data_IF_706639511157
#
_entry.id   IF_706639511157
#
_cell.length_a   1.000
_cell.length_b   1.000
_cell.length_c   1.000
_cell.angle_alpha   90.00
_cell.angle_beta   90.00
_cell.angle_gamma   90.00
#
_symmetry.space_group_name_H-M   'P 1'
#
loop_
_entity.id
_entity.type
_entity.pdbx_description
1 polymer ?
#
# COMPACT_ATOMS: atom_id res chain seq x y z
N UNK A 1 -13.06 -13.17 36.05
CA UNK A 1 -13.16 -12.25 35.21
C UNK A 1 -12.54 -11.71 34.17
N UNK A 2 -13.55 -11.06 33.30
CA UNK A 2 -13.32 -10.92 32.03
C UNK A 2 -12.08 -10.11 31.56
N UNK A 3 -11.09 -9.77 30.87
CA UNK A 3 -9.72 -9.45 30.61
C UNK A 3 -10.22 -8.76 29.04
N UNK A 4 -10.28 -7.49 29.07
CA UNK A 4 -10.88 -6.35 28.06
C UNK A 4 -8.97 -6.03 27.46
N UNK A 5 -8.65 -6.81 26.12
CA UNK A 5 -7.37 -5.77 25.93
C UNK A 5 -7.74 -4.81 25.18
N UNK A 6 -7.77 -3.15 25.22
CA UNK A 6 -7.65 -2.44 24.59
C UNK A 6 -6.40 -2.57 23.78
N UNK A 7 -6.93 -2.66 22.44
CA UNK A 7 -5.96 -2.70 21.31
C UNK A 7 -5.40 -1.50 21.41
N UNK A 8 -3.71 -1.20 20.99
CA UNK A 8 -3.35 0.00 21.34
C UNK A 8 -4.12 1.19 20.32
N UNK A 9 -4.67 2.21 20.96
CA UNK A 9 -4.95 3.16 20.38
C UNK A 9 -4.07 4.25 19.17
N UNK A 10 -3.81 4.28 17.89
CA UNK A 10 -2.95 4.99 17.24
C UNK A 10 -3.69 5.73 16.68
N UNK A 11 -3.15 7.01 18.04
CA UNK A 11 -3.41 8.77 17.38
C UNK A 11 -2.46 8.91 16.57
N UNK A 12 -2.38 9.53 15.53
CA UNK A 12 -1.10 9.77 14.19
C UNK A 12 -1.81 11.54 14.78
N UNK A 13 -0.90 12.26 15.71
CA UNK A 13 -0.91 13.32 15.52
C UNK A 13 0.13 14.08 15.03
N UNK A 14 0.13 15.03 14.34
CA UNK A 14 0.74 16.19 13.08
C UNK A 14 0.74 15.56 11.86
N UNK A 15 -0.14 14.56 11.32
CA UNK A 15 -0.07 13.53 9.65
C UNK A 15 0.58 15.08 8.65
N UNK A 16 1.70 14.88 8.22
CA UNK A 16 1.99 15.97 6.67
C UNK A 16 2.53 14.37 5.52
N UNK A 17 2.15 15.13 4.74
CA UNK A 17 3.01 14.19 3.22
C UNK A 17 4.17 14.75 3.45
N UNK A 18 4.88 13.58 3.63
CA UNK A 18 6.22 12.96 3.30
C UNK A 18 6.69 12.83 1.46
N UNK A 19 6.11 12.24 1.15
CA UNK A 19 5.77 11.86 -0.60
C UNK A 19 4.98 11.80 -1.03
N UNK A 20 4.36 12.82 -2.39
CA UNK A 20 3.34 12.93 -3.26
C UNK A 20 3.23 11.85 -3.98
N UNK A 21 3.11 10.38 -3.98
CA UNK A 21 3.29 9.94 -5.21
C UNK A 21 1.66 9.90 -6.38
N UNK A 22 1.49 10.43 -5.79
CA UNK A 22 0.49 10.64 -7.25
C UNK A 22 1.11 11.48 -8.60
N UNK A 23 2.37 12.18 -7.84
CA UNK A 23 3.33 12.86 -9.15
C UNK A 23 3.85 11.90 -9.71
N UNK A 24 3.82 10.80 -9.30
CA UNK A 24 5.01 9.59 -9.91
C UNK A 24 6.62 9.66 -9.34
N UNK A 25 6.30 9.51 -8.57
CA UNK A 25 8.09 10.20 -7.22
C UNK A 25 7.89 9.37 -6.45
N UNK A 26 9.20 9.14 -5.74
CA UNK A 26 9.41 8.76 -4.38
C UNK A 26 9.28 7.15 -5.02
N UNK A 27 8.92 6.08 -5.71
CA UNK A 27 9.58 4.97 -5.88
C UNK A 27 9.52 5.04 -7.63
N UNK A 28 9.86 3.27 -7.71
CA UNK A 28 9.95 2.50 -8.88
C UNK A 28 9.10 1.79 -9.06
N UNK A 29 8.80 0.93 -10.03
CA UNK A 29 7.87 -0.51 -10.71
C UNK A 29 8.43 -0.85 -11.89
N UNK A 30 8.29 -2.44 -11.37
CA UNK A 30 8.70 -3.08 -12.64
C UNK A 30 7.80 -3.88 -12.66
N UNK A 31 7.09 -4.65 -14.01
CA UNK A 31 6.07 -5.69 -14.26
C UNK A 31 4.85 -4.53 -14.27
N UNK A 32 4.33 -3.21 -14.07
CA UNK A 32 3.55 -2.37 -13.96
C UNK A 32 3.59 -1.14 -14.81
N UNK A 33 2.95 -0.27 -14.72
CA UNK A 33 2.93 1.32 -15.16
C UNK A 33 2.03 1.88 -13.94
N UNK A 34 2.86 3.01 -13.84
CA UNK A 34 2.15 4.07 -12.76
C UNK A 34 1.06 4.91 -13.76
N UNK A 35 -0.03 5.15 -13.11
CA UNK A 35 -0.88 6.09 -13.52
C UNK A 35 -1.86 6.68 -12.49
N UNK A 36 -2.00 8.05 -12.76
CA UNK A 36 -2.90 8.74 -11.95
C UNK A 36 -4.63 7.89 -12.66
N UNK A 37 -5.08 8.20 -11.60
CA UNK A 37 -7.11 8.30 -11.87
C UNK A 37 -6.95 8.82 -13.15
N UNK A 38 -7.08 10.07 -13.52
CA UNK A 38 -7.24 10.73 -14.91
C UNK A 38 -6.74 9.64 -16.37
N UNK A 39 -5.47 10.09 -15.48
CA UNK A 39 -4.91 9.00 -16.97
C UNK A 39 -5.96 7.33 -16.96
N UNK A 40 -5.85 6.42 -16.26
CA UNK A 40 -6.74 5.48 -15.95
C UNK A 40 -7.95 5.46 -16.61
N UNK A 41 -8.64 7.18 -16.55
CA UNK A 41 -10.23 6.59 -16.85
C UNK A 41 -10.44 7.01 -18.49
N UNK A 42 -8.90 7.40 -19.00
CA UNK A 42 -8.78 8.10 -20.68
C UNK A 42 -8.99 6.37 -21.38
N UNK A 43 -8.31 5.07 -20.56
CA UNK A 43 -7.99 3.93 -21.64
C UNK A 43 -9.42 3.26 -21.37
N UNK A 44 -10.18 3.15 -20.44
CA UNK A 44 -11.67 2.37 -20.62
C UNK A 44 -12.29 2.73 -20.02
N UNK A 45 -13.59 2.58 -19.78
CA UNK A 45 -14.84 2.53 -19.11
C UNK A 45 -15.35 1.48 -18.46
N UNK A 46 -14.04 -0.02 -18.87
CA UNK A 46 -14.13 -1.18 -17.93
C UNK A 46 -13.35 -0.58 -17.04
N UNK A 47 -13.75 -2.14 -16.00
CA UNK A 47 -12.56 -2.53 -15.06
C UNK A 47 -11.13 -2.50 -15.82
N UNK A 48 -9.92 -2.02 -14.83
CA UNK A 48 -9.73 -1.21 -13.47
C UNK A 48 -10.06 0.02 -13.96
N UNK A 49 -9.77 0.65 -15.21
CA UNK A 49 -9.71 1.79 -16.19
C UNK A 49 -10.99 2.88 -15.71
N UNK A 50 -12.05 2.42 -15.72
CA UNK A 50 -13.17 2.84 -15.20
C UNK A 50 -13.69 3.34 -13.99
N UNK A 51 -13.04 2.03 -13.15
CA UNK A 51 -13.39 1.98 -11.78
C UNK A 51 -13.03 2.53 -10.76
N UNK A 52 -11.95 3.13 -11.10
CA UNK A 52 -11.25 4.21 -10.47
C UNK A 52 -11.79 5.92 -10.14
N UNK A 53 -12.78 5.30 -9.20
CA UNK A 53 -13.65 6.50 -9.01
C UNK A 53 -13.72 7.67 -7.85
N UNK A 54 -13.24 8.92 -8.36
CA UNK A 54 -12.89 9.93 -6.66
C UNK A 54 -13.46 9.63 -5.39
N UNK A 55 -14.92 9.04 -5.72
CA UNK A 55 -15.41 8.75 -4.55
C UNK A 55 -14.55 7.62 -3.43
N UNK A 56 -14.00 7.08 -4.00
CA UNK A 56 -13.30 5.94 -3.01
C UNK A 56 -11.76 6.44 -3.16
N UNK A 57 -10.47 7.15 -3.71
CA UNK A 57 -9.53 7.26 -3.76
C UNK A 57 -9.41 8.85 -4.61
N UNK A 58 -9.32 9.65 -4.10
CA UNK A 58 -8.84 11.26 -4.95
C UNK A 58 -7.43 10.87 -5.35
N UNK A 59 -7.59 11.64 -6.48
CA UNK A 59 -6.13 11.21 -7.60
C UNK A 59 -4.65 12.14 -6.82
N UNK A 60 -4.96 12.79 -6.34
CA UNK A 60 -3.97 13.71 -5.40
C UNK A 60 -4.08 12.32 -3.67
N UNK A 61 -4.40 11.52 -3.60
CA UNK A 61 -4.11 10.83 -2.54
C UNK A 61 -3.35 9.60 -3.34
N UNK A 62 -2.63 9.06 -4.02
CA UNK A 62 -2.59 7.73 -4.30
C UNK A 62 -2.12 7.32 -6.27
N UNK A 63 -1.49 6.71 -5.98
CA UNK A 63 -1.34 6.62 -7.71
C UNK A 63 -1.70 5.24 -7.72
N UNK A 64 -2.10 4.68 -9.00
CA UNK A 64 -2.45 3.16 -9.72
C UNK A 64 -1.06 2.65 -10.22
N UNK A 65 -1.17 1.26 -9.84
CA UNK A 65 -0.17 0.43 -10.50
C UNK A 65 -0.76 -0.68 -11.59
N UNK A 66 -0.63 -0.67 -12.74
CA UNK A 66 -1.63 -1.45 -13.60
C UNK A 66 -0.36 -2.74 -14.18
N UNK A 67 -0.81 -3.83 -14.10
CA UNK A 67 0.23 -4.80 -13.84
C UNK A 67 0.10 -5.01 -15.56
N UNK A 68 1.25 -4.82 -15.77
CA UNK A 68 1.34 -5.77 -17.42
C UNK A 68 2.54 -6.97 -17.87
N UNK A 69 2.92 -7.56 -16.80
CA UNK A 69 4.05 -8.91 -16.67
C UNK A 69 3.22 -9.48 -16.56
N UNK A 70 3.83 -11.27 -16.59
CA UNK A 70 3.36 -12.79 -16.75
C UNK A 70 4.24 -12.69 -15.09
N UNK A 71 4.98 -12.30 -14.40
CA UNK A 71 5.25 -12.10 -12.91
C UNK A 71 4.27 -10.89 -12.45
N UNK A 72 4.97 -10.72 -10.73
CA UNK A 72 4.25 -9.79 -10.04
C UNK A 72 4.48 -8.71 -10.31
N UNK A 73 4.38 -7.79 -10.34
CA UNK A 73 4.78 -6.33 -10.18
C UNK A 73 5.45 -6.28 -9.66
N UNK A 74 6.70 -5.58 -9.21
CA UNK A 74 7.41 -5.18 -8.26
C UNK A 74 7.60 -3.66 -7.80
N UNK A 75 7.54 -2.95 -6.99
CA UNK A 75 7.48 -1.98 -5.92
C UNK A 75 8.38 -1.82 -5.35
N UNK A 76 9.33 -0.90 -5.47
CA UNK A 76 10.27 -0.28 -4.92
C UNK A 76 9.93 0.98 -4.34
N UNK A 77 10.00 1.06 -2.78
CA UNK A 77 10.59 2.64 -2.58
C UNK A 77 11.71 3.07 -3.00
N UNK A 78 11.44 4.74 -3.39
CA UNK A 78 13.15 5.36 -3.39
C UNK A 78 13.77 5.39 -1.52
N UNK A 79 14.95 5.06 -1.50
CA UNK A 79 15.73 4.69 -0.48
C UNK A 79 15.38 6.12 0.24
N UNK A 80 14.89 5.36 1.73
CA UNK A 80 14.55 6.63 2.84
C UNK A 80 15.22 6.50 3.96
N UNK A 81 15.56 7.28 4.69
CA UNK A 81 16.53 7.94 5.67
C UNK A 81 15.73 7.99 7.27
N UNK A 82 15.41 6.53 7.56
CA UNK A 82 14.50 6.31 8.28
C UNK A 82 15.06 6.48 9.90
N UNK A 83 16.75 6.48 10.08
CA UNK A 83 17.29 6.99 11.13
C UNK A 83 17.01 8.40 11.60
N UNK A 84 17.02 9.25 10.42
CA UNK A 84 17.06 10.79 10.54
C UNK A 84 15.72 10.88 10.90
N UNK A 85 14.49 10.48 10.59
CA UNK A 85 13.02 10.63 10.73
C UNK A 85 12.63 10.18 12.53
N UNK A 86 13.51 9.00 12.36
CA UNK A 86 13.03 8.34 13.65
C UNK A 86 13.90 9.61 14.88
N UNK A 87 14.99 9.82 14.97
CA UNK A 87 15.90 11.42 15.34
C UNK A 87 14.47 12.54 15.40
N UNK A 88 13.81 12.41 14.44
CA UNK A 88 13.38 13.30 15.00
C UNK A 88 11.53 13.45 15.59
N UNK A 89 11.56 12.16 16.26
CA UNK A 89 10.41 11.40 16.61
C UNK A 89 9.44 11.29 15.35
N UNK A 90 9.79 10.90 14.42
CA UNK A 90 8.57 10.84 13.07
C UNK A 90 8.34 9.34 13.08
N UNK A 91 7.30 8.89 12.22
CA UNK A 91 7.11 7.63 11.54
C UNK A 91 7.25 7.92 10.13
N UNK A 92 6.64 6.98 9.37
CA UNK A 92 5.83 6.75 7.48
C UNK A 92 4.85 5.90 7.94
N UNK A 93 4.03 6.15 7.08
CA UNK A 93 2.89 5.23 6.73
C UNK A 93 2.48 5.75 5.05
N UNK A 94 1.72 4.25 4.89
CA UNK A 94 0.85 4.26 3.44
C UNK A 94 0.21 3.14 3.51
N UNK A 95 -0.68 2.78 2.49
CA UNK A 95 -1.13 1.73 2.25
C UNK A 95 -1.11 0.94 1.05
N UNK A 96 -1.08 -0.03 0.94
CA UNK A 96 -1.61 -1.01 -0.31
C UNK A 96 -2.82 -1.66 -0.43
N UNK A 97 -3.07 -1.55 -1.71
CA UNK A 97 -4.52 -2.55 -2.16
C UNK A 97 -4.09 -3.09 -3.29
N UNK A 98 -5.43 -3.59 -3.92
CA UNK A 98 -5.63 -4.02 -5.01
C UNK A 98 -7.14 -4.51 -5.44
N UNK A 99 -7.36 -4.45 -6.81
CA UNK A 99 -8.36 -4.16 -6.76
C UNK A 99 -9.33 -5.21 -7.36
N UNK A 100 -8.37 -6.48 -8.28
CA UNK A 100 -8.73 -7.81 -8.81
C UNK A 100 -9.36 -8.63 -7.70
N UNK A 101 -9.31 -8.57 -6.33
CA UNK A 101 -9.59 -8.96 -4.76
C UNK A 101 -8.74 -10.55 -4.99
N UNK A 102 -8.54 -10.83 -3.71
CA UNK A 102 -7.53 -12.61 -3.22
C UNK A 102 -6.56 -12.44 -3.40
N UNK A 103 -6.32 -10.69 -4.50
CA UNK A 103 -4.19 -10.71 -4.63
C UNK A 103 -3.64 -10.83 -3.27
N UNK A 104 -2.51 -11.80 -3.66
CA UNK A 104 -1.38 -11.48 -2.34
C UNK A 104 -0.63 -10.56 -2.54
N UNK A 105 -0.08 -9.95 -1.42
CA UNK A 105 1.12 -9.30 -1.71
C UNK A 105 2.17 -10.35 -0.87
N UNK A 106 3.66 -9.52 -1.42
CA UNK A 106 4.55 -10.02 -0.50
C UNK A 106 5.78 -8.90 -0.39
N UNK A 107 6.22 -8.86 1.42
CA UNK A 107 7.61 -8.12 1.36
C UNK A 107 8.88 -8.57 0.97
N UNK A 108 9.71 -8.18 0.24
CA UNK A 108 10.76 -8.56 0.33
C UNK A 108 12.08 -8.45 1.40
N UNK A 109 12.11 -9.33 1.82
CA UNK A 109 12.98 -9.51 3.47
C UNK A 109 14.06 -10.07 3.19
N UNK A 110 15.41 -9.33 3.27
CA UNK A 110 16.73 -9.85 3.08
C UNK A 110 16.58 -10.59 1.79
N UNK A 111 16.20 -10.51 1.04
CA UNK A 111 15.86 -11.30 -0.54
C UNK A 111 15.17 -12.47 -0.64
N UNK A 112 14.50 -12.52 0.80
CA UNK A 112 13.21 -13.43 0.41
C UNK A 112 11.73 -12.69 0.29
N UNK A 113 10.98 -13.22 -0.60
CA UNK A 113 9.47 -12.51 -0.28
C UNK A 113 8.91 -13.44 0.46
N UNK A 114 8.32 -12.53 1.28
CA UNK A 114 7.22 -12.84 2.69
C UNK A 114 6.05 -12.41 2.43
N UNK A 115 4.98 -13.85 2.05
CA UNK A 115 3.87 -13.36 1.34
C UNK A 115 3.17 -12.62 2.92
N UNK A 116 2.15 -11.49 2.89
CA UNK A 116 1.24 -10.64 3.69
C UNK A 116 0.13 -10.83 3.63
N UNK A 117 -0.45 -11.90 3.55
CA UNK A 117 -2.05 -12.52 2.72
C UNK A 117 -1.77 -11.47 1.52
N UNK A 118 -3.79 -11.98 1.32
CA UNK A 118 -4.44 -11.30 0.11
C UNK A 118 -5.30 -10.32 1.16
N UNK A 119 -5.38 -10.10 -0.15
CA UNK A 119 -6.72 -8.82 0.41
C UNK A 119 -8.46 -9.34 -0.29
N UNK A 120 -9.51 -8.39 0.42
CA UNK A 120 -11.00 -8.79 0.33
C UNK A 120 -11.11 -8.87 -1.37
N UNK A 121 -12.43 -10.65 -1.37
CA UNK A 121 -12.78 -10.61 -3.14
C UNK A 121 -13.35 -9.11 -3.27
N UNK A 122 -13.26 -9.32 -4.67
CA UNK A 122 -13.20 -8.07 -5.49
C UNK A 122 -14.80 -8.28 -5.29
N UNK A 123 -15.89 -7.05 -4.72
CA UNK A 123 -17.03 -7.08 -4.30
C UNK A 123 -18.20 -7.39 -6.03
N UNK A 124 -19.18 -7.81 -6.02
CA UNK A 124 -19.87 -8.02 -7.25
C UNK A 124 -20.19 -6.63 -7.91
N UNK A 125 -19.97 -6.43 -9.78
CA UNK A 125 -20.28 -5.57 -10.07
C UNK A 125 -21.78 -5.30 -10.38
N UNK A 126 -22.50 -5.65 -9.14
CA UNK A 126 -24.25 -5.15 -8.56
C UNK A 126 -23.91 -3.77 -8.12
N UNK A 127 -24.50 -2.90 -8.68
CA UNK A 127 -24.76 -1.65 -8.70
C UNK A 127 -25.36 -1.03 -6.94
N UNK A 128 -25.98 -1.88 -6.62
CA UNK A 128 -26.45 -2.26 -5.05
C UNK A 128 -25.59 -2.36 -3.99
N UNK A 129 -24.84 -3.19 -4.15
CA UNK A 129 -23.75 -3.55 -3.40
C UNK A 129 -22.04 -3.50 -3.72
N UNK A 130 -22.10 -2.15 -4.73
CA UNK A 130 -20.57 -1.47 -4.96
C UNK A 130 -20.76 -0.23 -4.65
N UNK A 131 -20.45 0.23 -2.94
CA UNK A 131 -20.91 1.11 -2.51
C UNK A 131 -19.55 1.71 -2.30
N UNK A 132 -18.92 2.75 -1.32
CA UNK A 132 -17.67 2.93 -1.37
C UNK A 132 -16.75 2.61 -0.45
N UNK A 133 -17.38 2.02 0.60
CA UNK A 133 -17.18 1.10 1.70
C UNK A 133 -16.57 -0.41 1.39
N UNK A 134 -17.01 -0.89 0.59
CA UNK A 134 -17.16 -2.40 0.22
C UNK A 134 -15.85 -2.31 -1.28
N UNK A 135 -15.41 -0.74 -2.02
CA UNK A 135 -14.25 -0.98 -2.78
C UNK A 135 -13.23 -0.25 -1.83
N UNK A 136 -13.20 0.38 -1.02
CA UNK A 136 -11.94 0.99 0.09
C UNK A 136 -11.85 -0.65 0.87
N UNK A 137 -12.50 -1.92 1.06
CA UNK A 137 -11.99 -2.80 1.63
C UNK A 137 -10.97 -3.60 0.38
N UNK A 138 -10.70 -3.81 -0.77
CA UNK A 138 -9.95 -3.78 -1.74
C UNK A 138 -8.84 -2.82 -1.92
N UNK A 139 -9.04 -1.60 -2.14
CA UNK A 139 -8.26 -0.65 -2.47
C UNK A 139 -7.34 -0.11 -1.04
N UNK A 140 -7.79 -0.28 0.01
CA UNK A 140 -6.91 0.40 0.95
C UNK A 140 -7.00 -1.32 2.05
N UNK A 141 -6.23 -2.14 1.45
CA UNK A 141 -5.94 -3.55 2.23
C UNK A 141 -5.20 -3.88 3.11
N UNK A 142 -3.74 -3.82 3.05
CA UNK A 142 -2.23 -3.74 3.85
C UNK A 142 -2.42 -2.16 4.31
N UNK A 143 -2.43 -1.57 5.22
CA UNK A 143 -1.76 -0.44 6.54
C UNK A 143 -0.62 -0.94 6.90
N UNK A 144 0.55 -0.09 6.52
CA UNK A 144 2.13 0.04 6.50
C UNK A 144 2.25 0.97 7.39
N UNK A 145 2.97 0.77 8.35
CA UNK A 145 4.13 1.95 8.97
C UNK A 145 4.96 1.20 9.71
N UNK A 146 6.27 2.41 9.71
CA UNK A 146 7.59 2.71 9.96
C UNK A 146 7.92 3.00 10.68
N UNK A 147 7.93 2.52 12.06
CA UNK A 147 8.73 2.97 12.70
C UNK A 147 10.04 2.91 14.04
N UNK A 148 10.18 3.39 14.53
CA UNK A 148 11.71 2.90 15.49
C UNK A 148 11.17 1.64 16.42
N UNK A 149 9.81 1.73 17.13
CA UNK A 149 9.65 0.56 17.95
C UNK A 149 8.88 -0.46 17.25
N UNK A 150 8.35 -0.85 16.15
CA UNK A 150 7.74 -1.82 15.44
C UNK A 150 8.51 -2.22 14.26
N UNK A 151 9.86 -1.47 13.48
CA UNK A 151 10.42 -1.28 12.37
C UNK A 151 9.39 -1.56 11.27
N UNK A 152 9.19 -2.28 10.33
CA UNK A 152 7.81 -2.10 9.75
C UNK A 152 6.96 -3.38 9.56
N UNK A 153 5.61 -2.63 9.89
CA UNK A 153 4.53 -3.13 10.31
C UNK A 153 3.55 -3.10 9.08
N UNK A 154 2.96 -4.07 8.89
CA UNK A 154 1.80 -4.34 7.72
C UNK A 154 0.77 -4.91 8.58
N UNK A 155 -0.50 -4.65 8.54
CA UNK A 155 -1.23 -4.78 8.70
C UNK A 155 -2.40 -4.97 7.68
N UNK A 156 -2.94 -6.30 7.31
CA UNK A 156 -3.85 -7.04 6.36
C UNK A 156 -4.90 -7.18 7.25
N UNK A 157 -5.86 -6.19 6.48
CA UNK A 157 -7.45 -5.17 7.30
C UNK A 157 -8.26 -6.96 6.68
N UNK A 158 -8.22 -7.02 5.43
CA UNK A 158 -8.85 -8.59 5.40
C UNK A 158 -8.85 -9.76 6.31
N UNK A 159 -7.54 -10.06 6.45
CA UNK A 159 -7.14 -11.28 7.47
C UNK A 159 -7.44 -11.01 8.90
N UNK A 160 -7.19 -9.83 9.16
CA UNK A 160 -6.94 -9.26 10.33
C UNK A 160 -5.53 -9.63 10.93
N UNK A 161 -4.21 -9.90 10.15
CA UNK A 161 -2.97 -10.49 10.24
C UNK A 161 -2.49 -8.98 10.16
N UNK A 162 -1.37 -9.64 11.33
CA UNK A 162 0.00 -8.69 11.20
C UNK A 162 1.23 -9.15 10.91
N UNK A 163 1.91 -8.48 10.77
CA UNK A 163 3.29 -8.65 10.26
C UNK A 163 3.94 -7.56 10.33
N UNK A 164 5.26 -8.36 10.91
CA UNK A 164 6.62 -7.56 11.43
C UNK A 164 7.54 -7.88 11.13
N UNK A 165 8.42 -6.72 10.69
CA UNK A 165 9.71 -6.95 10.11
C UNK A 165 11.09 -5.95 10.73
N UNK A 166 11.94 -6.45 10.98
CA UNK A 166 13.40 -5.72 11.25
C UNK A 166 13.73 -5.35 10.28
N UNK A 167 14.29 -4.20 9.65
CA UNK A 167 14.55 -3.57 8.69
C UNK A 167 15.89 -4.05 8.68
N UNK A 168 16.94 -3.62 7.81
CA UNK A 168 18.15 -3.70 7.34
C UNK A 168 18.57 -2.47 7.75
N UNK A 169 20.54 -2.28 8.24
CA UNK A 169 20.78 -1.26 8.48
C UNK A 169 20.93 -0.39 7.18
N UNK A 170 21.13 -1.37 5.56
CA UNK A 170 20.96 -0.30 4.47
C UNK A 170 19.40 0.30 4.47
N UNK A 171 18.24 -0.31 5.17
CA UNK A 171 16.62 0.18 4.83
C UNK A 171 16.90 1.59 5.59
N UNK A 172 17.26 0.48 7.19
CA UNK A 172 17.01 2.16 7.98
C UNK A 172 18.24 3.30 7.67
N UNK A 173 19.36 3.45 6.99
CA UNK A 173 19.92 4.45 6.53
C UNK A 173 19.49 4.51 5.34
N UNK A 174 18.59 4.49 4.57
CA UNK A 174 18.16 5.12 3.19
C UNK A 174 19.40 4.91 2.20
N UNK A 175 20.33 3.58 2.14
CA UNK A 175 20.86 2.97 0.81
C UNK A 175 20.48 2.05 0.68
N UNK A 176 19.12 1.19 0.47
CA UNK A 176 18.28 0.03 0.39
C UNK A 176 17.28 0.31 0.45
N UNK A 177 16.05 -0.18 -0.52
CA UNK A 177 14.69 0.28 -0.70
C UNK A 177 13.62 -0.58 0.01
N UNK A 178 12.91 -0.12 0.07
CA UNK A 178 11.45 -0.99 0.73
C UNK A 178 11.11 -2.16 -0.55
N UNK A 179 10.62 -3.06 -0.31
CA UNK A 179 10.52 -3.68 -2.21
C UNK A 179 9.13 -4.76 -1.88
N UNK A 180 8.27 -4.97 -2.63
CA UNK A 180 7.08 -5.28 -2.54
C UNK A 180 6.87 -5.96 -3.72
N UNK A 181 6.48 -7.46 -4.00
CA UNK A 181 6.06 -8.19 -5.14
C UNK A 181 4.04 -7.90 -4.83
N UNK A 182 3.59 -7.55 -5.49
CA UNK A 182 2.16 -7.33 -5.98
C UNK A 182 1.68 -8.00 -7.50
N UNK A 183 0.82 -8.81 -6.23
CA UNK A 183 0.21 -10.20 -7.04
C UNK A 183 1.04 -11.57 -7.22
N UNK A 184 0.94 -12.63 -7.69
CA UNK A 184 1.76 -13.44 -8.39
C UNK A 184 2.09 -13.37 -9.83
N UNK A 185 0.68 -12.49 -10.46
CA UNK A 185 0.64 -12.26 -11.88
C UNK A 185 0.08 -10.86 -11.57
N UNK A 186 1.05 -9.55 -12.77
CA UNK A 186 0.42 -8.23 -12.62
C UNK A 186 -0.76 -8.32 -13.55
N UNK A 187 -0.06 -8.68 -14.91
CA UNK A 187 -0.89 -8.46 -16.24
C UNK A 187 -2.46 -8.50 -15.78
N UNK A 188 -2.94 -7.08 -16.13
CA UNK A 188 -4.10 -6.92 -16.18
C UNK A 188 -4.87 -6.57 -14.91
N UNK A 189 -4.34 -6.70 -13.65
CA UNK A 189 -4.62 -6.30 -12.23
C UNK A 189 -3.93 -4.68 -11.85
N UNK A 190 -4.71 -4.64 -11.07
CA UNK A 190 -4.91 -2.72 -10.27
C UNK A 190 -4.05 -3.03 -9.06
N UNK A 191 -3.33 -2.60 -8.93
CA UNK A 191 -3.01 -1.99 -7.26
C UNK A 191 -2.88 -0.76 -7.46
N UNK A 192 -3.02 -0.15 -5.78
CA UNK A 192 -3.22 1.11 -5.05
C UNK A 192 -1.95 1.26 -4.54
N UNK A 193 -0.92 2.41 -4.76
CA UNK A 193 0.05 2.81 -3.59
C UNK A 193 -0.72 4.52 -3.17
N UNK A 194 -0.77 4.33 -2.04
CA UNK A 194 -1.39 6.02 -1.39
C UNK A 194 0.04 6.55 -1.08
N UNK A 195 -0.30 7.86 -1.02
CA UNK A 195 1.14 9.02 -0.64
C UNK A 195 1.84 8.29 0.72
N UNK A 196 2.63 8.21 0.85
CA UNK A 196 3.32 8.54 2.17
C UNK A 196 3.19 9.29 2.96
N UNK A 197 2.54 9.39 4.14
CA UNK A 197 2.27 10.34 5.34
C UNK A 197 3.39 9.87 6.63
N UNK A 198 4.11 11.02 6.77
CA UNK A 198 4.97 10.87 8.01
C UNK A 198 3.95 11.74 9.62
N UNK A 199 4.04 11.13 10.63
CA UNK A 199 3.19 10.95 11.81
C UNK A 199 4.15 10.95 12.74
N UNK A 200 3.90 11.44 13.80
CA UNK A 200 4.58 11.75 15.08
C UNK A 200 4.09 10.50 16.16
N UNK A 201 5.55 9.83 16.64
CA UNK A 201 5.91 9.15 17.59
C UNK A 201 5.55 9.29 19.00
#
# INVERSE_FOLDING_TARGET
TRHYWFGRPYVFAGEGTFKNVSGKTGFSVAGATAMTQGESASLSSKAPYGQWKTSICFDEMGVGLLGDDKGPAVLSLDPIDFKSLFASQKGVSFTLGAWNGNEPISFVDKGEAKTLGKNWAKPDNNAATLTRERMAETWFNWEISVDPVNGLLVHNVNEGQEYSFKLTDGQLGGTESLVFHLGNISNGRFFLLTNLLTYRI
#
